data_IF_097038963388
#
_entry.id   IF_097038963388
#
_cell.length_a   1.000
_cell.length_b   1.000
_cell.length_c   1.000
_cell.angle_alpha   90.00
_cell.angle_beta   90.00
_cell.angle_gamma   90.00
#
_symmetry.space_group_name_H-M   'P 1'
#
loop_
_entity.id
_entity.type
_entity.pdbx_description
1 polymer ?
#
# COMPACT_ATOMS: atom_id res chain seq x y z
N UNK A 1 -24.59 -6.05 -16.92
CA UNK A 1 -23.16 -5.59 -16.28
C UNK A 1 -22.89 -4.26 -16.80
N UNK A 2 -22.25 -3.65 -15.54
CA UNK A 2 -21.69 -2.22 -16.42
C UNK A 2 -20.41 -2.26 -17.24
N UNK A 3 -20.47 -1.48 -17.74
CA UNK A 3 -18.69 -1.80 -18.07
C UNK A 3 -18.11 -0.67 -17.44
N UNK A 4 -17.06 -1.56 -16.72
CA UNK A 4 -15.72 -0.98 -16.22
C UNK A 4 -15.21 0.22 -16.88
N UNK A 5 -14.71 1.29 -16.57
CA UNK A 5 -14.38 2.33 -17.46
C UNK A 5 -12.31 2.08 -17.34
N UNK A 6 -11.91 1.67 -18.18
CA UNK A 6 -10.67 1.25 -18.31
C UNK A 6 -9.76 1.86 -17.77
N UNK A 7 -9.76 3.85 -17.65
CA UNK A 7 -8.99 4.82 -17.68
C UNK A 7 -9.94 5.82 -16.38
N UNK A 8 -9.29 6.27 -15.33
CA UNK A 8 -9.35 7.72 -14.79
C UNK A 8 -8.27 8.48 -14.73
N UNK A 9 -8.82 9.38 -14.59
CA UNK A 9 -7.64 10.38 -14.55
C UNK A 9 -7.68 10.60 -13.31
N UNK A 10 -6.49 10.70 -12.48
CA UNK A 10 -5.99 11.13 -11.00
C UNK A 10 -5.28 12.16 -10.69
N UNK A 11 -5.05 12.53 -10.08
CA UNK A 11 -3.77 13.93 -9.46
C UNK A 11 -3.52 13.46 -8.14
N UNK A 12 -2.05 13.33 -7.89
CA UNK A 12 -1.20 13.12 -7.10
C UNK A 12 -1.66 14.43 -6.32
N UNK A 13 -2.56 14.08 -4.72
CA UNK A 13 -2.34 15.23 -3.50
C UNK A 13 -1.06 15.51 -2.59
N UNK A 14 -0.86 16.45 -1.98
CA UNK A 14 -0.11 16.95 -0.84
C UNK A 14 -0.70 16.40 0.23
N UNK A 15 -0.47 15.43 0.83
CA UNK A 15 -1.07 14.89 2.63
C UNK A 15 0.18 15.65 3.53
N UNK A 16 -0.48 15.71 4.70
CA UNK A 16 0.44 16.34 5.98
C UNK A 16 0.92 14.69 6.49
N UNK A 17 2.66 15.07 6.22
CA UNK A 17 2.90 13.75 6.64
C UNK A 17 3.36 13.15 8.13
N UNK A 18 4.53 12.46 8.32
CA UNK A 18 4.72 12.82 9.68
C UNK A 18 6.12 14.20 10.20
N UNK A 19 6.23 14.33 10.96
CA UNK A 19 6.48 16.06 11.08
C UNK A 19 6.51 16.84 10.33
N UNK A 20 5.18 17.23 9.59
CA UNK A 20 4.49 18.18 8.81
C UNK A 20 4.71 18.43 7.48
N UNK A 21 5.78 17.54 7.01
CA UNK A 21 6.37 17.48 6.05
C UNK A 21 5.40 17.09 4.98
N UNK A 22 4.65 17.65 3.62
CA UNK A 22 4.59 17.61 2.92
C UNK A 22 4.46 16.17 2.37
N UNK A 23 4.00 14.97 1.82
CA UNK A 23 3.98 13.98 1.62
C UNK A 23 3.22 13.81 0.36
N UNK A 24 3.19 12.99 -0.90
CA UNK A 24 2.71 13.04 -2.24
C UNK A 24 1.66 11.53 -1.26
N UNK A 25 0.53 11.95 -1.99
CA UNK A 25 -0.51 10.97 -1.76
C UNK A 25 -1.19 10.41 -3.22
N UNK A 26 -1.65 9.37 -3.15
CA UNK A 26 -3.02 9.21 -3.87
C UNK A 26 -4.04 8.69 -3.78
N UNK A 27 -5.30 9.12 -4.05
CA UNK A 27 -6.49 8.68 -3.63
C UNK A 27 -7.14 7.87 -4.75
N UNK A 28 -7.53 6.63 -4.15
CA UNK A 28 -8.14 5.61 -4.58
C UNK A 28 -9.56 5.31 -4.28
N UNK A 29 -10.54 6.16 -4.40
CA UNK A 29 -11.51 5.59 -3.90
C UNK A 29 -13.01 5.55 -4.96
N UNK A 30 -13.92 4.96 -4.87
CA UNK A 30 -15.34 4.48 -5.54
C UNK A 30 -16.11 3.17 -5.32
N UNK A 31 -17.47 3.14 -5.63
CA UNK A 31 -17.77 1.53 -5.77
C UNK A 31 -17.12 1.09 -6.77
N UNK A 32 -16.78 1.43 -7.55
CA UNK A 32 -16.19 0.40 -9.08
C UNK A 32 -14.76 -0.18 -8.76
N UNK A 33 -14.25 0.30 -7.47
CA UNK A 33 -13.23 -0.85 -6.31
C UNK A 33 -13.97 -1.97 -6.21
N UNK A 34 -14.91 -2.21 -5.79
CA UNK A 34 -15.64 -3.33 -5.75
C UNK A 34 -15.98 -4.27 -6.40
N UNK A 35 -16.50 -3.43 -7.58
CA UNK A 35 -16.41 -4.09 -9.11
C UNK A 35 -15.37 -5.00 -9.27
N UNK A 36 -14.13 -4.38 -8.97
CA UNK A 36 -12.96 -5.28 -9.33
C UNK A 36 -12.31 -6.33 -8.56
N UNK A 37 -13.14 -6.38 -7.16
CA UNK A 37 -12.88 -7.05 -6.48
C UNK A 37 -12.15 -6.70 -5.22
N UNK A 38 -11.50 -5.11 -4.81
CA UNK A 38 -11.21 -4.78 -4.07
C UNK A 38 -12.22 -3.98 -2.94
N UNK A 39 -12.60 -4.92 -2.22
CA UNK A 39 -13.61 -4.63 -0.88
C UNK A 39 -13.15 -4.08 -0.12
N UNK A 40 -13.61 -3.56 1.06
CA UNK A 40 -12.91 -3.41 2.56
C UNK A 40 -12.11 -4.28 2.97
N UNK A 41 -11.06 -3.68 3.36
CA UNK A 41 -9.90 -4.77 4.21
C UNK A 41 -9.21 -5.76 3.35
N UNK A 42 -9.63 -5.62 1.97
CA UNK A 42 -8.45 -6.39 0.85
C UNK A 42 -7.16 -6.00 0.99
N UNK A 43 -6.69 -6.69 1.21
CA UNK A 43 -4.81 -6.87 1.55
C UNK A 43 -4.44 -6.35 -0.22
N UNK A 44 -3.93 -5.50 0.09
CA UNK A 44 -3.36 -5.23 -1.52
C UNK A 44 -1.52 -5.20 -1.84
N UNK A 45 -0.86 -5.31 -3.06
CA UNK A 45 0.55 -4.98 -3.12
C UNK A 45 0.30 -4.32 -4.09
N UNK A 46 1.41 -3.08 -4.06
CA UNK A 46 1.72 -2.57 -5.00
C UNK A 46 3.25 -2.68 -5.71
N UNK A 47 3.41 -3.43 -7.21
CA UNK A 47 4.52 -3.32 -7.99
C UNK A 47 4.76 -1.83 -8.18
N UNK A 48 6.13 -1.61 -8.05
CA UNK A 48 6.99 -0.42 -8.27
C UNK A 48 7.89 -0.49 -9.90
N UNK A 49 7.41 -0.46 -10.75
CA UNK A 49 8.65 -0.33 -11.85
C UNK A 49 9.08 0.48 -12.98
N UNK A 50 9.92 1.54 -13.35
CA UNK A 50 9.93 1.84 -14.35
C UNK A 50 8.85 3.58 -14.36
N UNK A 51 8.51 3.72 -13.44
CA UNK A 51 7.25 4.73 -12.71
C UNK A 51 5.85 4.77 -13.41
N UNK A 52 6.08 3.13 -13.44
CA UNK A 52 4.56 2.46 -13.57
C UNK A 52 4.46 1.67 -11.99
N UNK A 53 2.69 2.39 -11.13
CA UNK A 53 2.31 1.21 -10.09
C UNK A 53 1.35 0.36 -10.44
N UNK A 54 1.85 -0.65 -10.50
CA UNK A 54 0.82 -2.14 -10.67
C UNK A 54 0.05 -2.26 -9.20
N UNK A 55 -1.14 -2.19 -9.29
CA UNK A 55 -1.82 -2.24 -7.60
C UNK A 55 -2.56 -3.75 -8.45
N UNK A 56 -2.14 -4.72 -7.54
CA UNK A 56 -2.89 -6.14 -7.21
C UNK A 56 -3.31 -6.56 -5.69
N UNK A 57 -4.82 -7.38 -5.62
CA UNK A 57 -5.05 -7.85 -4.33
C UNK A 57 -3.45 -8.95 -4.02
N UNK A 58 -3.56 -8.85 -2.72
CA UNK A 58 -2.32 -9.91 -2.06
C UNK A 58 -2.91 -11.34 -2.26
N UNK A 59 -4.26 -11.05 -1.63
CA UNK A 59 -4.80 -12.47 -1.64
C UNK A 59 -4.93 -13.38 -2.83
N UNK A 60 -4.95 -13.19 -3.53
CA UNK A 60 -4.44 -13.52 -5.15
C UNK A 60 -3.32 -13.73 -5.43
N UNK A 61 -2.48 -12.99 -5.14
CA UNK A 61 -1.11 -13.43 -5.50
C UNK A 61 -0.42 -14.15 -5.22
N UNK A 62 -0.49 -15.59 -5.99
CA UNK A 62 0.50 -16.77 -5.71
C UNK A 62 1.54 -15.91 -6.22
N UNK A 63 2.75 -15.56 -5.47
CA UNK A 63 4.06 -15.42 -6.48
C UNK A 63 5.30 -16.95 -6.32
N UNK A 64 5.26 -17.33 -7.34
CA UNK A 64 6.26 -18.62 -7.79
C UNK A 64 7.46 -17.63 -7.32
N UNK A 65 7.65 -16.98 -7.55
CA UNK A 65 8.86 -16.21 -7.23
C UNK A 65 9.21 -14.76 -5.99
N UNK A 66 8.80 -15.42 -5.08
CA UNK A 66 8.78 -14.32 -3.48
C UNK A 66 9.74 -15.29 -3.25
N UNK A 67 11.42 -15.35 -2.98
CA UNK A 67 12.07 -15.87 -2.11
C UNK A 67 11.31 -16.00 -0.56
N UNK A 68 11.29 -16.86 0.65
CA UNK A 68 11.10 -16.64 1.76
C UNK A 68 11.86 -16.21 2.66
N UNK A 69 11.05 -14.70 2.71
CA UNK A 69 12.05 -13.75 3.89
C UNK A 69 11.10 -14.35 5.13
N UNK A 70 12.27 -14.93 6.27
CA UNK A 70 11.35 -14.93 7.11
C UNK A 70 10.81 -13.73 8.15
N UNK A 71 9.65 -13.51 8.59
CA UNK A 71 8.80 -12.54 9.40
C UNK A 71 9.26 -12.37 10.33
N UNK A 72 10.55 -12.92 11.09
CA UNK A 72 11.28 -13.09 12.31
C UNK A 72 12.36 -11.63 12.61
N UNK A 73 12.67 -10.62 11.68
CA UNK A 73 13.25 -9.54 11.72
C UNK A 73 12.80 -7.98 11.69
N UNK A 74 12.05 -7.62 12.22
CA UNK A 74 11.77 -6.77 12.94
C UNK A 74 11.80 -6.61 14.34
N UNK A 75 12.77 -7.26 15.28
CA UNK A 75 12.43 -6.51 16.54
C UNK A 75 13.07 -4.84 17.08
N UNK A 76 12.70 -3.94 16.90
CA UNK A 76 12.22 -2.77 17.50
C UNK A 76 13.64 -2.74 18.46
N UNK A 77 14.74 -2.14 18.55
CA UNK A 77 15.19 -1.72 19.78
C UNK A 77 14.93 -0.87 21.27
N UNK A 78 14.65 -2.10 22.13
CA UNK A 78 14.03 -1.41 23.42
C UNK A 78 14.92 -0.53 23.54
N UNK A 79 14.83 1.32 24.10
CA UNK A 79 15.02 2.08 24.40
C UNK A 79 14.58 1.90 25.73
N UNK A 80 16.39 1.41 26.77
CA UNK A 80 16.41 1.36 28.08
C UNK A 80 16.82 2.20 28.72
N UNK A 81 15.39 3.44 29.08
CA UNK A 81 16.21 4.33 30.15
C UNK A 81 16.70 3.86 30.89
N UNK A 82 18.12 3.45 31.55
CA UNK A 82 18.44 3.94 32.77
C UNK A 82 18.22 4.96 33.34
N UNK A 83 18.00 4.27 34.66
CA UNK A 83 17.77 5.84 35.80
C UNK A 83 19.07 5.72 36.26
N UNK A 84 19.47 7.30 36.86
CA UNK A 84 20.44 7.58 37.81
C UNK A 84 19.60 8.87 38.05
N UNK A 85 19.42 8.91 39.82
CA UNK A 85 19.73 9.82 40.64
C UNK A 85 18.89 11.25 40.43
#
# INVERSE_FOLDING_TARGET
MAKIKEYRSMKVYEQSGYQYKSTPAIMLKGQWLRELGFEENTPIMVHCEDGILTITRADEAYYDDVPEVPVAAVAEPKTQSSHLQ
#
